data_IF_915659656199
#
_entry.id   IF_915659656199
#
_cell.length_a   1.000
_cell.length_b   1.000
_cell.length_c   1.000
_cell.angle_alpha   90.00
_cell.angle_beta   90.00
_cell.angle_gamma   90.00
#
_symmetry.space_group_name_H-M   'P 1'
#
loop_
_entity.id
_entity.type
_entity.pdbx_description
1 polymer ?
#
# COMPACT_ATOMS: atom_id res chain seq x y z
N UNK A 1 1.01 7.82 -2.98
CA UNK A 1 -0.15 6.84 -1.96
C UNK A 1 0.11 5.57 -1.86
N UNK A 2 -0.15 4.83 -3.40
CA UNK A 2 0.20 3.16 -3.03
C UNK A 2 2.01 2.83 -3.84
N UNK A 3 2.97 2.02 -3.23
CA UNK A 3 4.02 2.18 -3.99
C UNK A 3 3.37 0.55 -4.88
N UNK A 4 3.47 0.46 -6.08
CA UNK A 4 3.30 -0.73 -6.70
C UNK A 4 4.48 -1.13 -7.58
N UNK A 5 5.23 -2.54 -7.18
CA UNK A 5 6.62 -2.90 -7.52
C UNK A 5 5.96 -3.50 -8.95
N UNK A 6 7.00 -3.45 -9.79
CA UNK A 6 7.02 -4.15 -11.21
C UNK A 6 8.42 -4.10 -11.54
N UNK A 7 8.19 -5.87 -11.54
CA UNK A 7 9.54 -6.79 -11.62
C UNK A 7 9.10 -6.93 -13.17
N UNK A 8 10.59 -7.60 -13.99
CA UNK A 8 10.98 -7.61 -15.13
C UNK A 8 9.75 -8.48 -15.72
N UNK A 9 9.39 -8.53 -17.20
CA UNK A 9 8.73 -9.83 -17.64
C UNK A 9 9.04 -10.93 -17.31
N UNK A 10 8.44 -12.33 -17.32
CA UNK A 10 9.18 -13.57 -17.71
C UNK A 10 9.89 -13.29 -19.46
N UNK A 11 10.67 -14.14 -19.83
CA UNK A 11 10.95 -14.68 -21.02
C UNK A 11 9.62 -14.53 -22.25
N UNK A 12 8.81 -15.72 -21.43
CA UNK A 12 7.59 -15.65 -22.48
C UNK A 12 6.70 -14.47 -22.32
N UNK A 13 6.82 -13.67 -20.78
CA UNK A 13 5.69 -12.51 -21.23
C UNK A 13 6.77 -11.63 -22.23
N UNK A 14 7.84 -11.71 -22.05
CA UNK A 14 8.54 -10.12 -23.11
C UNK A 14 8.15 -10.88 -24.34
N UNK A 15 8.06 -12.19 -25.08
CA UNK A 15 7.89 -12.80 -26.05
C UNK A 15 6.51 -12.44 -26.63
N UNK A 16 5.62 -12.28 -25.58
CA UNK A 16 4.54 -11.89 -26.18
C UNK A 16 4.47 -10.18 -26.43
N UNK A 17 4.89 -9.72 -25.36
CA UNK A 17 4.64 -8.22 -25.49
C UNK A 17 5.45 -7.68 -26.91
N UNK A 18 6.91 -8.40 -27.48
CA UNK A 18 7.32 -8.30 -28.69
C UNK A 18 6.57 -8.85 -29.99
N UNK A 19 5.86 -9.96 -29.85
CA UNK A 19 5.03 -10.67 -30.78
C UNK A 19 3.89 -9.14 -31.10
N UNK A 20 3.54 -8.71 -29.69
CA UNK A 20 1.67 -8.12 -29.35
C UNK A 20 2.27 -6.95 -30.12
N UNK A 21 3.41 -5.87 -29.58
CA UNK A 21 3.62 -4.49 -30.17
C UNK A 21 4.22 -4.18 -31.57
N UNK A 22 4.80 -5.53 -31.81
CA UNK A 22 5.72 -5.13 -33.52
C UNK A 22 4.79 -5.57 -34.92
N UNK A 23 3.55 -5.54 -34.58
CA UNK A 23 2.56 -6.08 -35.48
C UNK A 23 2.36 -4.65 -35.80
N UNK A 24 1.23 -4.47 -37.21
CA UNK A 24 0.71 -3.53 -38.06
C UNK A 24 -0.57 -3.46 -37.27
N UNK A 25 -0.93 -4.05 -35.88
CA UNK A 25 -2.33 -4.04 -35.11
C UNK A 25 -1.99 -3.43 -34.39
N UNK A 26 -3.16 -2.21 -34.48
CA UNK A 26 -3.02 -1.61 -33.48
C UNK A 26 -4.45 -1.53 -32.63
N UNK A 27 -4.33 -2.25 -31.24
CA UNK A 27 -5.52 -2.68 -30.27
C UNK A 27 -5.47 -1.47 -29.39
N UNK A 28 -6.80 -0.77 -29.94
CA UNK A 28 -7.27 0.48 -29.39
C UNK A 28 -8.07 0.06 -28.01
N UNK A 29 -7.66 0.39 -26.88
CA UNK A 29 -8.55 0.16 -25.21
C UNK A 29 -9.45 0.91 -25.62
N UNK A 30 -10.74 0.23 -25.19
CA UNK A 30 -12.14 1.02 -24.96
C UNK A 30 -11.93 2.07 -23.10
N UNK A 31 -12.69 3.61 -23.62
CA UNK A 31 -12.78 3.83 -22.10
C UNK A 31 -13.64 2.84 -21.58
N UNK A 32 -13.11 2.90 -20.15
CA UNK A 32 -14.51 2.17 -19.25
C UNK A 32 -14.89 2.88 -18.30
N UNK A 33 -14.51 3.94 -17.88
CA UNK A 33 -14.85 4.82 -17.27
C UNK A 33 -14.64 6.54 -17.70
N UNK A 34 -15.37 7.46 -17.58
CA UNK A 34 -15.46 9.02 -17.90
C UNK A 34 -14.53 9.47 -16.50
N UNK A 35 -13.59 10.59 -17.15
CA UNK A 35 -13.07 11.30 -15.68
C UNK A 35 -13.99 11.70 -14.94
N UNK A 36 -15.45 12.46 -15.18
CA UNK A 36 -16.44 12.79 -14.12
C UNK A 36 -16.61 11.36 -13.48
N UNK A 37 -17.02 10.30 -13.49
CA UNK A 37 -17.35 9.22 -12.91
C UNK A 37 -16.08 8.97 -11.95
N UNK A 38 -14.41 9.00 -12.72
CA UNK A 38 -13.31 9.12 -11.43
C UNK A 38 -13.77 9.72 -10.46
N UNK A 39 -13.89 11.05 -10.75
CA UNK A 39 -13.82 12.35 -9.76
C UNK A 39 -15.11 11.83 -8.89
N UNK A 40 -16.58 11.46 -8.99
CA UNK A 40 -17.33 10.96 -8.12
C UNK A 40 -16.95 9.65 -7.23
N UNK A 41 -16.23 8.61 -7.85
CA UNK A 41 -16.10 7.61 -7.23
C UNK A 41 -14.87 8.06 -5.94
N UNK A 42 -13.80 8.79 -6.21
CA UNK A 42 -13.32 9.86 -5.53
C UNK A 42 -13.97 10.16 -4.27
N UNK A 43 -14.40 10.95 -4.61
CA UNK A 43 -15.76 11.56 -3.78
C UNK A 43 -16.40 10.84 -2.57
N UNK A 44 -16.94 9.58 -3.13
CA UNK A 44 -17.75 8.62 -2.92
C UNK A 44 -17.14 7.87 -1.84
N UNK A 45 -15.66 7.56 -2.13
CA UNK A 45 -14.67 6.76 -1.00
C UNK A 45 -14.41 7.19 0.06
N UNK A 46 -13.85 8.78 -0.13
CA UNK A 46 -14.46 9.72 1.15
C UNK A 46 -15.40 9.59 2.47
N UNK A 47 -16.21 9.38 1.85
CA UNK A 47 -17.72 9.55 2.35
C UNK A 47 -17.72 8.34 3.38
N UNK A 48 -17.36 6.97 2.70
CA UNK A 48 -16.86 5.81 3.71
C UNK A 48 -17.24 6.07 5.18
N UNK A 49 -17.93 5.36 5.72
CA UNK A 49 -17.69 6.01 7.14
C UNK A 49 -16.39 4.86 8.11
N UNK A 50 -15.76 5.43 8.99
CA UNK A 50 -14.78 4.83 9.52
C UNK A 50 -14.75 4.21 11.01
N UNK A 51 -15.01 3.17 11.59
CA UNK A 51 -14.89 3.35 13.09
C UNK A 51 -13.89 3.69 14.30
N UNK A 52 -14.02 4.02 15.36
CA UNK A 52 -12.92 4.66 15.86
C UNK A 52 -11.74 4.06 15.90
N UNK A 53 -12.01 2.32 16.37
CA UNK A 53 -10.78 1.57 16.61
C UNK A 53 -10.34 1.21 15.12
N UNK A 54 -10.48 1.46 14.39
CA UNK A 54 -10.26 0.82 12.65
C UNK A 54 -9.01 2.00 12.54
N UNK A 55 -9.28 3.18 12.80
CA UNK A 55 -8.98 4.58 13.00
C UNK A 55 -6.90 4.54 14.04
N UNK A 56 -7.67 4.18 15.26
CA UNK A 56 -6.72 4.00 16.02
C UNK A 56 -5.69 2.96 16.22
N UNK A 57 -5.86 1.83 15.34
CA UNK A 57 -5.62 0.53 14.72
C UNK A 57 -4.07 1.16 13.72
N UNK A 58 -4.87 1.98 12.49
CA UNK A 58 -3.86 2.54 11.96
C UNK A 58 -3.07 3.22 12.19
N UNK A 59 -3.40 4.23 13.26
CA UNK A 59 -2.46 5.05 13.73
C UNK A 59 -1.45 4.16 14.83
N UNK A 60 -1.60 3.32 15.31
CA UNK A 60 -0.96 2.48 16.07
C UNK A 60 0.11 1.78 14.86
N UNK A 61 -0.40 0.82 14.16
CA UNK A 61 0.36 0.34 13.30
C UNK A 61 1.30 1.43 12.60
N UNK A 62 1.10 3.14 12.15
CA UNK A 62 2.36 3.52 11.45
C UNK A 62 3.00 4.31 12.98
N UNK A 63 2.31 4.32 14.16
CA UNK A 63 3.59 4.83 15.42
C UNK A 63 4.40 3.69 15.70
N UNK A 64 4.02 2.40 15.55
CA UNK A 64 5.36 1.10 15.61
C UNK A 64 6.31 0.66 14.78
N UNK A 65 5.96 1.59 13.42
CA UNK A 65 7.16 2.48 12.41
C UNK A 65 8.12 2.78 13.00
N UNK A 66 8.04 3.90 13.84
CA UNK A 66 8.87 4.68 14.14
C UNK A 66 10.05 3.90 15.26
N UNK A 67 11.33 4.37 15.39
CA UNK A 67 12.10 3.62 15.95
C UNK A 67 12.49 4.89 17.36
N UNK A 68 12.84 3.77 18.42
CA UNK A 68 13.30 4.46 19.83
C UNK A 68 11.77 5.46 20.17
N UNK A 69 10.11 5.08 19.68
CA UNK A 69 9.10 5.22 20.31
C UNK A 69 8.71 4.57 20.79
N UNK A 70 7.36 4.71 22.04
CA UNK A 70 7.04 4.00 22.89
C UNK A 70 6.53 2.66 22.45
N UNK A 71 6.20 3.06 21.47
CA UNK A 71 5.01 1.60 20.73
C UNK A 71 5.98 1.04 19.79
N UNK A 72 7.70 1.10 19.70
CA UNK A 72 8.21 0.34 18.66
C UNK A 72 8.57 -1.04 19.19
N UNK A 73 8.30 -1.71 18.07
CA UNK A 73 9.31 -3.10 18.54
C UNK A 73 10.39 -3.57 18.25
N UNK A 74 11.01 -3.88 19.22
CA UNK A 74 12.81 -4.61 18.95
C UNK A 74 13.32 -4.73 17.60
N UNK A 75 12.45 -5.18 17.09
CA UNK A 75 12.75 -5.47 15.33
C UNK A 75 12.59 -4.12 14.49
N UNK A 76 12.10 -3.23 14.45
CA UNK A 76 11.97 -1.42 14.57
C UNK A 76 13.07 -0.63 14.49
N UNK A 77 13.28 -0.88 16.03
CA UNK A 77 14.30 -0.37 16.82
C UNK A 77 16.15 -0.91 15.91
N UNK A 78 16.19 -2.35 15.65
CA UNK A 78 17.65 -3.02 15.15
C UNK A 78 17.48 -2.56 13.49
N UNK A 79 16.33 -2.66 12.88
CA UNK A 79 16.50 -2.60 11.59
C UNK A 79 15.91 -0.62 10.88
N UNK A 80 15.58 -0.17 11.34
CA UNK A 80 14.50 1.08 10.91
C UNK A 80 15.46 1.87 11.07
N UNK A 81 16.05 2.77 10.34
CA UNK A 81 16.04 4.25 10.77
C UNK A 81 15.50 5.23 10.69
N UNK A 82 13.95 5.33 9.64
CA UNK A 82 13.33 6.55 9.76
C UNK A 82 11.96 5.47 9.48
N UNK A 83 10.55 5.82 10.10
CA UNK A 83 9.57 5.42 10.03
C UNK A 83 8.57 6.04 9.39
N UNK A 84 7.12 5.59 9.48
CA UNK A 84 6.45 6.49 8.87
C UNK A 84 5.54 7.64 9.45
N UNK A 85 5.19 8.83 8.87
CA UNK A 85 4.35 9.95 9.08
C UNK A 85 3.29 10.09 9.20
N UNK A 86 2.64 10.81 9.96
CA UNK A 86 1.08 10.97 9.97
C UNK A 86 0.25 10.26 8.32
N UNK A 87 0.80 11.38 7.24
CA UNK A 87 0.32 10.85 5.91
C UNK A 87 0.05 9.39 5.16
N UNK A 88 0.62 8.41 6.78
CA UNK A 88 0.57 7.29 6.31
C UNK A 88 -0.37 6.86 6.96
N UNK A 89 -1.34 6.93 8.05
CA UNK A 89 -2.39 7.01 8.93
C UNK A 89 -3.55 7.43 7.93
N UNK A 90 -3.11 8.63 7.27
CA UNK A 90 -4.14 9.14 6.24
C UNK A 90 -4.77 8.18 5.12
N UNK A 91 -3.08 7.93 4.59
CA UNK A 91 -3.71 6.71 3.49
C UNK A 91 -3.87 5.66 3.71
N UNK A 92 -3.48 4.92 4.76
CA UNK A 92 -4.02 3.71 5.40
C UNK A 92 -5.68 3.55 5.26
N UNK A 93 -5.94 4.74 6.03
CA UNK A 93 -7.01 4.83 6.42
C UNK A 93 -8.26 5.27 4.56
N UNK A 94 -7.59 5.66 4.24
CA UNK A 94 -8.06 5.98 2.63
C UNK A 94 -7.85 5.04 1.28
N UNK A 95 -6.94 4.16 2.06
CA UNK A 95 -6.51 3.09 0.95
C UNK A 95 -7.68 1.64 1.77
N UNK A 96 -7.87 1.78 3.12
CA UNK A 96 -9.01 0.69 3.70
C UNK A 96 -10.38 0.93 3.45
N UNK A 97 -10.89 2.41 2.94
CA UNK A 97 -11.76 2.39 2.81
C UNK A 97 -12.66 2.02 1.15
N UNK A 98 -10.81 2.73 0.12
CA UNK A 98 -11.32 1.90 -1.44
C UNK A 98 -11.10 0.41 -1.09
N UNK A 99 -10.45 -0.49 -0.45
CA UNK A 99 -10.49 -1.35 -0.52
C UNK A 99 -12.18 -2.37 0.37
N UNK A 100 -12.61 -1.74 1.24
CA UNK A 100 -13.81 -2.39 1.87
C UNK A 100 -15.29 -1.85 0.20
N UNK A 101 -14.98 -0.63 -0.15
CA UNK A 101 -15.33 -0.65 -1.37
C UNK A 101 -15.87 -1.59 -2.59
N UNK A 102 -14.20 -2.07 -2.91
CA UNK A 102 -14.48 -2.91 -3.84
C UNK A 102 -14.40 -4.58 -3.30
N UNK A 103 -14.69 -4.30 -2.24
CA UNK A 103 -15.57 -6.18 -1.51
C UNK A 103 -16.20 -5.88 -1.54
N UNK A 104 -17.26 -5.18 -1.40
CA UNK A 104 -18.46 -4.53 -1.04
C UNK A 104 -19.42 -4.34 0.54
N UNK A 105 -18.21 -3.69 0.80
CA UNK A 105 -18.39 -3.35 2.63
C UNK A 105 -19.05 -2.06 2.78
N UNK A 106 -19.74 -1.70 3.52
CA UNK A 106 -19.98 -0.51 3.91
C UNK A 106 -19.21 0.17 4.59
N UNK A 107 -18.38 -0.47 5.79
CA UNK A 107 -17.28 0.12 5.61
C UNK A 107 -15.82 -0.62 6.34
N UNK A 108 -14.27 -0.14 6.10
CA UNK A 108 -13.59 -1.11 6.30
C UNK A 108 -13.20 -1.17 8.02
N UNK A 109 -12.80 -2.52 8.16
CA UNK A 109 -12.14 -3.23 8.99
C UNK A 109 -10.57 -3.00 9.38
N UNK A 110 -9.92 -3.81 10.52
CA UNK A 110 -8.61 -3.79 10.59
C UNK A 110 -7.97 -4.90 9.66
N UNK A 111 -8.68 -6.29 8.75
CA UNK A 111 -8.17 -6.64 7.88
C UNK A 111 -8.14 -5.71 6.75
N UNK A 112 -8.97 -4.69 5.92
CA UNK A 112 -8.78 -4.02 5.05
C UNK A 112 -7.91 -2.88 5.30
N UNK A 113 -7.15 -1.92 6.37
CA UNK A 113 -6.07 -1.44 6.77
C UNK A 113 -4.91 -2.49 7.03
N UNK A 114 -4.83 -3.77 7.01
CA UNK A 114 -3.54 -4.64 6.68
C UNK A 114 -3.30 -5.38 5.38
N UNK A 115 -4.50 -5.20 4.82
CA UNK A 115 -4.31 -5.82 3.56
C UNK A 115 -3.83 -4.47 2.09
N UNK A 116 -3.65 -3.12 2.47
CA UNK A 116 -2.54 -1.88 2.09
C UNK A 116 -1.80 -1.47 2.85
N UNK A 117 -1.55 -2.06 3.68
CA UNK A 117 -0.17 -1.76 4.42
C UNK A 117 1.09 -1.66 3.84
N UNK A 118 1.08 -2.74 3.23
CA UNK A 118 2.63 -3.04 2.48
C UNK A 118 2.60 -1.82 1.31
N UNK A 119 1.61 -1.59 0.73
CA UNK A 119 1.75 -0.92 -0.46
C UNK A 119 1.76 1.11 -0.24
N UNK A 120 1.43 1.02 0.93
CA UNK A 120 1.31 2.18 1.87
C UNK A 120 2.49 2.47 2.31
N UNK A 121 3.46 1.51 3.22
CA UNK A 121 3.76 1.96 4.10
C UNK A 121 5.69 1.68 3.84
N UNK A 122 5.75 0.94 2.58
CA UNK A 122 7.27 0.02 2.11
C UNK A 122 7.78 1.60 1.40
N UNK A 123 7.67 2.33 0.91
CA UNK A 123 7.89 3.86 -0.06
C UNK A 123 8.37 4.68 1.50
N UNK A 124 7.72 4.65 2.75
CA UNK A 124 7.91 5.99 3.61
C UNK A 124 8.71 4.74 5.11
N UNK A 125 9.40 3.66 5.25
CA UNK A 125 10.39 3.49 6.00
C UNK A 125 11.52 3.24 5.15
N UNK A 126 12.59 3.96 6.14
CA UNK A 126 14.02 3.54 5.45
C UNK A 126 14.04 2.61 6.40
N UNK A 127 15.24 1.48 6.20
CA UNK A 127 16.00 0.40 6.49
C UNK A 127 16.98 0.89 6.80
N UNK A 128 17.95 0.76 7.85
CA UNK A 128 19.19 0.59 8.00
C UNK A 128 20.35 -0.19 7.36
N UNK A 129 21.40 -0.15 7.80
CA UNK A 129 22.86 -0.48 7.00
C UNK A 129 22.61 -2.07 7.89
N UNK A 130 22.20 -2.36 8.65
CA UNK A 130 22.23 -3.64 8.95
C UNK A 130 20.84 -4.74 8.68
N UNK A 131 19.67 -4.12 8.57
CA UNK A 131 18.53 -4.80 7.57
C UNK A 131 19.53 -5.10 6.39
N UNK A 132 19.85 -4.04 5.79
CA UNK A 132 20.53 -4.97 4.44
C UNK A 132 21.56 -5.69 4.60
N UNK A 133 22.59 -5.98 5.28
CA UNK A 133 23.18 -6.84 5.70
C UNK A 133 22.29 -7.84 6.04
N UNK A 134 21.77 -8.14 6.75
CA UNK A 134 21.56 -9.30 6.90
C UNK A 134 20.06 -9.68 6.20
N UNK A 135 19.46 -8.88 5.09
CA UNK A 135 18.94 -9.08 3.61
C UNK A 135 17.18 -8.91 4.18
N UNK A 136 16.97 -8.10 5.58
CA UNK A 136 15.93 -7.97 5.37
C UNK A 136 14.86 -7.42 4.88
N UNK A 137 13.73 -7.36 4.01
CA UNK A 137 13.28 -6.28 3.44
C UNK A 137 12.15 -5.74 4.18
N UNK A 138 11.52 -4.37 4.05
CA UNK A 138 10.90 -3.50 4.29
C UNK A 138 9.14 -4.33 4.47
N UNK A 139 8.83 -5.02 3.90
CA UNK A 139 8.20 -5.92 3.44
C UNK A 139 7.89 -6.81 4.80
N UNK A 140 9.05 -7.42 4.99
CA UNK A 140 8.73 -8.34 5.89
C UNK A 140 8.91 -8.04 7.38
N UNK A 141 9.48 -6.34 7.82
CA UNK A 141 9.24 -5.52 8.84
C UNK A 141 8.09 -4.84 9.39
N UNK A 142 7.13 -4.53 8.02
CA UNK A 142 5.81 -4.07 7.93
C UNK A 142 4.76 -5.82 8.15
N UNK A 143 4.70 -6.73 7.58
CA UNK A 143 4.54 -7.79 8.48
C UNK A 143 4.62 -8.15 9.56
N UNK A 144 5.38 -8.00 10.21
CA UNK A 144 5.68 -8.03 11.91
C UNK A 144 4.95 -7.77 12.56
N UNK A 145 4.48 -6.31 12.11
CA UNK A 145 3.96 -5.11 12.73
C UNK A 145 2.31 -5.55 12.48
N UNK A 146 1.91 -6.43 12.45
CA UNK A 146 0.43 -6.22 11.32
C UNK A 146 -0.26 -7.88 12.32
#
# INVERSE_FOLDING_TARGET
>A
MFSINLEYPSFKEEVEVVKNTTTDIISKASSLLSAKEIIEIQHLIRRVPVATNVIEYAVSLVAKTRPNSDQATESVNRYVDWGAGPRASQNLILGAKAMAAVRGKYSPDIEDVQAVAIPILSHRIVKNYKAEAENISVAEIIKSLL
#
